data_IF_714676050409
#
_entry.id   IF_714676050409
#
_cell.length_a   1.000
_cell.length_b   1.000
_cell.length_c   1.000
_cell.angle_alpha   90.00
_cell.angle_beta   90.00
_cell.angle_gamma   90.00
#
_symmetry.space_group_name_H-M   'P 1'
#
loop_
_entity.id
_entity.type
_entity.pdbx_description
1 polymer ?
#
# COMPACT_ATOMS: atom_id res chain seq x y z
N UNK A 1 -40.03 7.78 22.32
CA UNK A 1 -40.29 7.82 20.66
C UNK A 1 -38.78 8.58 19.94
N UNK A 2 -37.76 7.71 19.84
CA UNK A 2 -36.26 8.25 19.39
C UNK A 2 -36.51 8.11 17.90
N UNK A 3 -36.77 9.09 17.45
CA UNK A 3 -36.26 9.50 15.74
C UNK A 3 -34.96 9.35 16.10
N UNK A 4 -34.25 7.94 15.05
CA UNK A 4 -33.09 7.84 14.63
C UNK A 4 -33.80 8.50 12.54
N UNK A 5 -33.22 9.48 12.81
CA UNK A 5 -33.17 9.83 11.44
C UNK A 5 -31.84 8.68 10.35
N UNK A 6 -32.20 8.31 9.23
CA UNK A 6 -31.03 7.72 8.50
C UNK A 6 -30.00 8.85 8.68
N UNK A 7 -28.86 8.60 9.01
CA UNK A 7 -27.65 9.12 8.62
C UNK A 7 -27.75 9.27 6.69
N UNK A 8 -28.14 10.27 6.36
CA UNK A 8 -27.80 10.16 4.69
C UNK A 8 -26.57 10.92 4.35
N UNK A 9 -26.15 10.01 3.24
CA UNK A 9 -24.87 10.64 2.93
C UNK A 9 -23.33 9.83 2.83
N UNK A 10 -23.19 8.73 3.53
CA UNK A 10 -21.84 8.17 3.02
C UNK A 10 -21.99 7.41 2.09
N UNK A 11 -20.76 8.13 0.63
CA UNK A 11 -20.88 7.19 0.02
C UNK A 11 -20.41 5.69 0.10
N UNK A 12 -21.50 5.00 0.26
CA UNK A 12 -21.12 3.17 0.30
C UNK A 12 -20.17 2.95 -0.72
N UNK A 13 -19.15 2.24 -0.62
CA UNK A 13 -18.24 2.18 -1.66
C UNK A 13 -19.11 0.68 -2.20
N UNK A 14 -18.46 1.04 -3.64
CA UNK A 14 -18.90 -0.74 -4.52
C UNK A 14 -18.22 -1.90 -3.85
N UNK A 15 -18.59 -2.83 -4.17
CA UNK A 15 -17.47 -3.87 -3.84
C UNK A 15 -16.35 -3.83 -4.84
N UNK A 16 -16.34 -3.58 -5.86
CA UNK A 16 -15.34 -3.64 -6.37
C UNK A 16 -13.95 -1.92 -6.26
N UNK A 17 -14.85 -1.06 -5.80
CA UNK A 17 -14.15 -0.30 -5.01
C UNK A 17 -13.41 -0.52 -3.72
N UNK A 18 -13.97 -1.16 -3.03
CA UNK A 18 -13.46 -1.92 -1.56
C UNK A 18 -12.23 -3.07 -2.31
N UNK A 19 -12.47 -3.96 -2.77
CA UNK A 19 -11.77 -4.59 -3.53
C UNK A 19 -10.26 -4.48 -4.25
N UNK A 20 -10.44 -3.10 -4.76
CA UNK A 20 -9.51 -2.52 -5.67
C UNK A 20 -8.71 -1.64 -4.32
N UNK A 21 -9.11 -1.09 -3.45
CA UNK A 21 -8.58 -1.09 -2.38
C UNK A 21 -8.00 -1.18 -1.33
N UNK A 22 -8.49 -2.83 -0.69
CA UNK A 22 -7.66 -4.03 -0.07
C UNK A 22 -6.42 -4.21 -0.98
N UNK A 23 -6.52 -4.68 -2.49
CA UNK A 23 -5.62 -5.04 -3.48
C UNK A 23 -4.22 -4.08 -3.09
N UNK A 24 -4.40 -2.81 -3.80
CA UNK A 24 -3.27 -2.05 -2.98
C UNK A 24 -2.67 -1.91 -1.97
N UNK A 25 -3.29 -1.95 -1.06
CA UNK A 25 -3.28 -1.86 0.01
C UNK A 25 -2.06 -3.34 0.74
N UNK A 26 -2.68 -4.15 0.10
CA UNK A 26 -1.87 -5.65 -0.01
C UNK A 26 -0.62 -5.31 -0.66
N UNK A 27 -0.60 -4.86 -1.71
CA UNK A 27 0.64 -4.98 -2.69
C UNK A 27 1.52 -4.23 -1.58
N UNK A 28 1.14 -2.83 -0.84
CA UNK A 28 2.20 -2.05 -0.72
C UNK A 28 2.99 -2.63 1.08
N UNK A 29 1.56 -3.45 1.18
CA UNK A 29 2.30 -4.09 2.32
C UNK A 29 3.52 -5.18 2.07
N UNK A 30 3.05 -5.78 0.72
CA UNK A 30 4.32 -7.02 0.46
C UNK A 30 5.21 -6.04 0.05
N UNK A 31 5.28 -4.84 -0.43
CA UNK A 31 6.81 -3.86 -1.32
C UNK A 31 7.26 -3.79 0.52
N UNK A 32 7.05 -3.14 1.30
CA UNK A 32 7.47 -2.85 2.37
C UNK A 32 7.82 -4.13 3.13
N UNK A 33 7.25 -5.21 3.31
CA UNK A 33 7.75 -6.69 3.70
C UNK A 33 9.02 -6.97 2.93
N UNK A 34 9.14 -7.04 1.48
CA UNK A 34 10.50 -7.02 0.97
C UNK A 34 11.50 -6.49 0.98
N UNK A 35 11.27 -5.50 1.51
CA UNK A 35 12.45 -3.84 2.04
C UNK A 35 12.42 -4.18 3.40
N UNK A 36 12.08 -4.83 4.23
CA UNK A 36 12.36 -5.28 5.48
C UNK A 36 13.33 -6.72 5.49
N UNK A 37 12.81 -7.60 4.61
CA UNK A 37 13.40 -8.53 4.72
C UNK A 37 15.32 -8.25 3.98
N UNK A 38 14.99 -7.59 2.86
CA UNK A 38 16.24 -7.35 2.26
C UNK A 38 17.34 -6.66 3.15
N UNK A 39 16.59 -5.41 4.51
CA UNK A 39 17.04 -4.45 4.97
C UNK A 39 17.98 -5.58 5.80
N UNK A 40 17.55 -7.09 6.42
CA UNK A 40 18.12 -7.68 7.25
C UNK A 40 19.33 -8.23 6.78
N UNK A 41 19.40 -8.49 5.65
CA UNK A 41 20.29 -9.48 4.67
C UNK A 41 21.29 -8.50 3.88
N UNK A 42 21.09 -7.01 4.43
CA UNK A 42 22.08 -6.20 3.53
C UNK A 42 23.23 -5.48 4.35
N UNK A 43 23.90 -5.08 3.95
CA UNK A 43 25.17 -4.54 4.88
C UNK A 43 24.92 -2.98 4.96
N UNK A 44 25.13 -2.17 6.53
CA UNK A 44 24.82 -0.90 6.93
C UNK A 44 24.63 0.00 5.64
N UNK A 45 25.28 0.05 4.63
CA UNK A 45 25.68 1.15 3.60
C UNK A 45 24.10 0.58 2.71
N UNK A 46 24.19 0.11 2.41
CA UNK A 46 22.88 -0.40 1.57
C UNK A 46 21.19 -1.00 2.67
N UNK A 47 21.62 -1.14 3.70
CA UNK A 47 20.40 -0.75 4.76
C UNK A 47 19.65 0.54 5.01
N UNK A 48 20.69 1.81 5.04
CA UNK A 48 20.22 2.37 4.89
C UNK A 48 19.26 3.48 3.89
N UNK A 49 19.97 2.82 2.27
CA UNK A 49 19.13 3.23 1.08
C UNK A 49 18.23 2.80 1.27
N UNK A 50 17.53 1.40 1.70
CA UNK A 50 16.40 0.48 1.91
C UNK A 50 15.55 0.60 3.01
N UNK A 51 15.95 1.25 3.81
CA UNK A 51 15.30 2.03 5.07
C UNK A 51 14.90 2.90 4.34
N UNK A 52 15.17 3.95 3.60
CA UNK A 52 14.38 5.34 2.99
C UNK A 52 13.11 4.72 2.14
N UNK A 53 13.14 3.61 1.41
CA UNK A 53 12.49 3.29 0.35
C UNK A 53 11.48 2.79 0.92
N UNK A 54 11.86 1.94 2.23
CA UNK A 54 10.69 1.64 3.13
C UNK A 54 10.02 2.26 4.04
N UNK A 55 10.85 3.17 4.06
CA UNK A 55 9.89 4.31 4.93
C UNK A 55 8.80 4.89 4.01
N UNK A 56 9.59 5.63 3.09
CA UNK A 56 8.55 5.61 1.74
C UNK A 56 7.53 5.33 1.47
N UNK A 57 7.51 4.22 0.82
CA UNK A 57 6.16 3.24 0.66
C UNK A 57 5.08 2.42 2.20
N UNK A 58 5.77 2.69 3.62
CA UNK A 58 5.29 2.76 4.62
C UNK A 58 4.20 3.91 4.92
N UNK A 59 4.90 5.13 4.46
CA UNK A 59 3.77 6.05 4.65
C UNK A 59 3.30 6.49 3.69
N UNK A 60 3.40 6.01 2.25
CA UNK A 60 2.06 5.94 1.33
C UNK A 60 1.56 5.26 1.55
N UNK A 61 1.31 3.66 2.07
CA UNK A 61 0.31 3.11 2.83
C UNK A 61 -0.28 4.16 3.89
N UNK A 62 0.26 4.70 4.63
CA UNK A 62 -0.74 5.07 5.88
C UNK A 62 -1.29 5.69 5.33
N UNK A 63 -1.11 6.33 4.38
CA UNK A 63 -1.71 8.06 3.43
C UNK A 63 -2.55 7.48 2.10
N UNK A 64 -2.77 6.06 1.97
CA UNK A 64 -3.64 5.59 0.74
C UNK A 64 -5.06 5.85 0.76
N UNK A 65 -4.97 6.70 -0.35
CA UNK A 65 -7.19 7.41 -0.78
C UNK A 65 -7.66 6.25 -1.10
N UNK A 66 -8.56 5.72 -0.86
CA UNK A 66 -9.06 4.96 -1.34
C UNK A 66 -10.22 5.93 -2.90
N UNK A 67 -10.40 7.24 -2.34
CA UNK A 67 -10.65 7.78 -3.48
C UNK A 67 -9.89 8.77 -4.42
N UNK A 68 -8.15 8.22 -4.80
CA UNK A 68 -7.37 8.23 -5.73
C UNK A 68 -7.59 6.96 -6.50
N UNK A 69 -8.39 6.51 -7.56
CA UNK A 69 -8.71 5.32 -8.69
C UNK A 69 -7.24 5.40 -9.34
N UNK A 70 -6.86 6.26 -9.82
CA UNK A 70 -5.39 6.20 -10.36
C UNK A 70 -3.92 5.69 -9.59
N UNK A 71 -4.08 6.13 -8.38
CA UNK A 71 -3.19 5.46 -7.30
C UNK A 71 -3.25 4.25 -7.08
N UNK A 72 -4.48 3.90 -7.12
CA UNK A 72 -4.55 2.99 -6.72
C UNK A 72 -4.78 1.56 -7.70
N UNK A 73 -4.76 2.14 -9.01
CA UNK A 73 -4.27 1.79 -10.27
C UNK A 73 -3.12 1.22 -10.58
N UNK A 74 -2.10 2.27 -10.00
CA UNK A 74 -0.68 2.01 -10.25
C UNK A 74 0.08 1.10 -9.55
N UNK A 75 -0.49 0.82 -7.90
CA UNK A 75 -0.37 -0.12 -6.88
C UNK A 75 -0.38 -1.27 -7.68
N UNK A 76 -1.74 -1.32 -8.19
CA UNK A 76 -2.21 -2.98 -8.06
C UNK A 76 -1.22 -3.48 -9.61
N UNK A 77 -0.94 -2.34 -10.31
CA UNK A 77 -0.47 -2.87 -11.92
C UNK A 77 1.18 -2.69 -11.42
N UNK A 78 1.97 -1.98 -11.35
CA UNK A 78 3.36 -1.94 -11.13
C UNK A 78 4.08 -1.95 -10.13
N UNK A 79 3.37 -1.89 -8.63
CA UNK A 79 4.41 -2.45 -7.47
C UNK A 79 4.38 -3.83 -7.54
N UNK A 80 3.80 -4.84 -8.22
CA UNK A 80 3.88 -6.01 -8.22
C UNK A 80 5.10 -6.30 -8.81
N UNK A 81 6.01 -6.08 -9.41
CA UNK A 81 6.90 -6.34 -10.58
C UNK A 81 8.32 -5.41 -9.83
N UNK A 82 8.11 -4.53 -8.64
CA UNK A 82 8.76 -3.97 -7.86
C UNK A 82 9.10 -4.77 -6.16
N UNK A 83 8.20 -5.67 -6.51
CA UNK A 83 8.21 -6.50 -4.67
C UNK A 83 9.53 -7.51 -5.44
N UNK A 84 8.78 -7.94 -6.25
CA UNK A 84 9.91 -8.84 -7.01
C UNK A 84 11.04 -8.24 -7.73
N UNK A 85 11.36 -7.47 -7.96
CA UNK A 85 12.81 -6.66 -7.73
C UNK A 85 13.33 -6.44 -6.26
N UNK A 86 12.91 -5.90 -5.64
CA UNK A 86 13.34 -5.75 -4.57
C UNK A 86 13.54 -7.12 -3.54
N UNK A 87 12.99 -8.25 -3.89
CA UNK A 87 13.28 -9.82 -3.15
C UNK A 87 13.93 -10.15 -4.14
N UNK A 88 14.48 -10.24 -5.34
CA UNK A 88 15.47 -10.27 -6.08
C UNK A 88 17.09 -9.46 -5.66
N UNK A 89 17.03 -8.40 -5.16
CA UNK A 89 17.66 -7.80 -4.96
C UNK A 89 18.52 -6.68 -5.60
N UNK A 90 17.65 -6.31 -6.76
CA UNK A 90 18.48 -5.43 -7.84
C UNK A 90 17.45 -4.10 -7.51
#
# INVERSE_FOLDING_TARGET
MSDRSPVEGLPTWSDAEESRFDRAQQTLRALVGAYAERISAADETAAEQLRAEQVRYGRELATLDPADPERLSTIINDYPALVERVRAGA
#
